data_IF_798353827154
#
_entry.id   IF_798353827154
#
_cell.length_a   1.000
_cell.length_b   1.000
_cell.length_c   1.000
_cell.angle_alpha   90.00
_cell.angle_beta   90.00
_cell.angle_gamma   90.00
#
_symmetry.space_group_name_H-M   'P 1'
#
loop_
_entity.id
_entity.type
_entity.pdbx_description
1 polymer ?
#
# COMPACT_ATOMS: atom_id res chain seq x y z
N UNK A 1 24.49 55.77 -13.71
CA UNK A 1 23.83 55.39 -14.56
C UNK A 1 24.72 53.76 -15.12
N UNK A 2 23.82 52.91 -14.34
CA UNK A 2 24.33 51.62 -14.71
C UNK A 2 23.08 50.63 -14.03
N UNK A 3 22.69 50.45 -15.01
CA UNK A 3 21.10 49.33 -15.10
C UNK A 3 21.73 48.08 -14.81
N UNK A 4 20.88 47.77 -13.50
CA UNK A 4 20.84 46.19 -13.20
C UNK A 4 19.64 45.41 -13.89
N UNK A 5 20.18 44.71 -14.80
CA UNK A 5 19.29 43.84 -15.17
C UNK A 5 19.06 42.77 -14.79
N UNK A 6 17.49 42.28 -13.99
CA UNK A 6 16.86 41.57 -13.46
C UNK A 6 16.64 40.24 -14.50
N UNK A 7 17.54 38.82 -14.35
CA UNK A 7 17.14 37.94 -14.79
C UNK A 7 15.75 37.32 -14.14
N UNK A 8 15.10 37.52 -15.32
CA UNK A 8 13.65 37.12 -15.58
C UNK A 8 13.86 35.77 -15.49
N UNK A 9 13.60 34.80 -14.65
CA UNK A 9 13.50 33.60 -15.09
C UNK A 9 11.69 33.57 -15.22
N UNK A 10 12.10 33.20 -16.91
CA UNK A 10 10.47 33.00 -17.27
C UNK A 10 10.10 31.26 -16.46
N UNK A 11 8.92 31.75 -16.14
CA UNK A 11 8.19 29.98 -15.83
C UNK A 11 7.52 29.55 -16.71
N UNK A 12 8.16 29.27 -17.78
CA UNK A 12 7.16 28.38 -19.18
C UNK A 12 6.39 27.72 -18.39
N UNK A 13 4.96 27.64 -18.40
CA UNK A 13 3.90 26.89 -17.83
C UNK A 13 4.74 25.48 -18.37
N UNK A 14 5.32 24.83 -16.97
CA UNK A 14 5.16 23.16 -17.15
C UNK A 14 4.09 22.43 -17.23
N UNK A 15 3.14 22.20 -18.53
CA UNK A 15 2.19 21.07 -18.54
C UNK A 15 2.90 20.11 -18.38
N UNK A 16 2.69 19.51 -17.59
CA UNK A 16 3.05 18.13 -17.62
C UNK A 16 2.18 17.48 -18.41
N UNK A 17 2.78 16.92 -19.91
CA UNK A 17 1.98 16.35 -20.41
C UNK A 17 1.77 14.78 -19.52
N UNK A 18 1.38 14.44 -18.80
CA UNK A 18 0.62 13.80 -18.19
C UNK A 18 -0.52 13.43 -19.56
N UNK A 19 -0.74 12.46 -19.94
CA UNK A 19 -1.92 12.21 -20.71
C UNK A 19 -2.73 12.74 -20.02
N UNK A 20 -3.78 13.90 -20.17
CA UNK A 20 -5.01 13.52 -19.95
C UNK A 20 -6.12 12.52 -20.61
N UNK A 21 -5.28 10.99 -20.49
CA UNK A 21 -5.73 9.73 -20.14
C UNK A 21 -6.41 10.38 -19.35
N UNK A 22 -7.67 10.99 -18.95
CA UNK A 22 -8.15 11.12 -17.40
C UNK A 22 -8.73 9.77 -17.88
N UNK A 23 -8.60 9.39 -16.30
CA UNK A 23 -8.84 7.91 -15.49
C UNK A 23 -10.28 8.17 -15.47
N UNK A 24 -11.04 8.76 -16.28
CA UNK A 24 -12.22 9.20 -15.68
C UNK A 24 -13.33 8.15 -15.90
N UNK A 25 -13.07 7.28 -16.20
CA UNK A 25 -13.69 5.53 -15.70
C UNK A 25 -13.21 4.89 -15.33
N UNK A 26 -12.11 5.17 -14.78
CA UNK A 26 -11.35 4.06 -13.35
C UNK A 26 -11.50 4.22 -11.95
N UNK A 27 -12.33 5.26 -11.66
CA UNK A 27 -12.56 5.68 -10.58
C UNK A 27 -14.01 6.53 -10.18
N UNK A 28 -14.73 6.70 -9.24
CA UNK A 28 -15.83 6.60 -8.97
C UNK A 28 -15.21 7.76 -7.19
N UNK A 29 -15.86 8.88 -7.63
CA UNK A 29 -15.77 10.18 -6.34
C UNK A 29 -13.97 9.76 -5.50
N UNK A 30 -13.26 9.44 -6.10
CA UNK A 30 -11.47 9.14 -6.49
C UNK A 30 -11.67 7.68 -5.52
N UNK A 31 -12.51 6.80 -5.37
CA UNK A 31 -12.37 5.48 -5.05
C UNK A 31 -12.32 5.04 -5.95
N UNK A 32 -11.39 3.73 -6.20
CA UNK A 32 -11.21 2.31 -6.97
C UNK A 32 -10.99 1.59 -6.60
N UNK A 33 -10.74 0.34 -7.55
CA UNK A 33 -11.16 -1.16 -7.59
C UNK A 33 -9.43 -1.35 -7.13
N UNK A 34 -8.66 -1.98 -5.68
CA UNK A 34 -7.44 -2.06 -5.64
C UNK A 34 -7.06 -3.55 -5.87
N UNK A 35 -7.57 -4.25 -5.13
CA UNK A 35 -7.44 -5.34 -4.56
C UNK A 35 -8.84 -6.46 -5.26
N UNK A 36 -8.26 -8.11 -5.60
CA UNK A 36 -9.46 -8.62 -5.53
C UNK A 36 -8.81 -10.02 -5.14
N UNK A 37 -9.82 -11.38 -4.50
CA UNK A 37 -9.21 -12.21 -4.33
C UNK A 37 -10.42 -13.41 -4.70
N UNK A 38 -10.61 -13.89 -5.85
CA UNK A 38 -11.99 -14.76 -6.01
C UNK A 38 -11.80 -15.81 -6.18
N UNK A 39 -10.66 -16.58 -5.71
CA UNK A 39 -10.55 -18.62 -5.45
C UNK A 39 -9.16 -18.29 -4.33
N UNK A 40 -9.80 -18.10 -2.91
CA UNK A 40 -8.69 -17.98 -1.91
C UNK A 40 -8.66 -19.85 -1.76
N UNK A 41 -8.95 -20.73 -2.47
CA UNK A 41 -8.47 -22.14 -2.43
C UNK A 41 -7.08 -22.11 -2.86
N UNK A 42 -6.13 -22.65 -2.99
CA UNK A 42 -5.08 -22.91 -3.86
C UNK A 42 -3.36 -22.70 -3.31
N UNK A 43 -2.89 -22.24 -4.14
CA UNK A 43 -1.32 -22.22 -3.59
C UNK A 43 -1.28 -21.60 -2.63
N UNK A 44 -2.03 -20.35 -2.25
CA UNK A 44 -1.42 -19.64 -0.69
C UNK A 44 -3.27 -19.79 -0.02
N UNK A 45 -3.55 -20.87 -0.28
CA UNK A 45 -4.75 -21.02 0.67
C UNK A 45 -5.42 -20.12 1.86
N UNK A 46 -5.81 -18.95 1.62
CA UNK A 46 -6.08 -17.67 2.12
C UNK A 46 -6.98 -17.52 3.18
N UNK A 47 -7.36 -18.02 4.15
CA UNK A 47 -8.37 -17.82 4.98
C UNK A 47 -8.53 -16.37 5.58
N UNK A 48 -9.64 -15.78 5.07
CA UNK A 48 -9.64 -14.49 5.32
C UNK A 48 -10.58 -13.88 6.33
N UNK A 49 -11.50 -15.25 6.87
CA UNK A 49 -12.33 -14.66 8.29
C UNK A 49 -11.16 -14.86 9.71
N UNK A 50 -10.52 -16.68 9.02
CA UNK A 50 -9.47 -17.03 10.58
C UNK A 50 -10.17 -17.98 11.03
N UNK A 51 -11.16 -18.94 10.12
CA UNK A 51 -11.74 -19.79 10.79
C UNK A 51 -10.89 -21.44 10.67
N UNK A 52 -9.74 -21.21 9.93
CA UNK A 52 -9.09 -22.33 10.03
C UNK A 52 -8.74 -22.84 8.29
N UNK A 53 -9.83 -22.58 7.79
CA UNK A 53 -10.20 -23.12 6.71
C UNK A 53 -10.16 -21.80 5.34
N UNK A 54 -9.48 -22.12 3.91
CA UNK A 54 -9.78 -21.28 3.00
C UNK A 54 -10.74 -21.78 2.33
N UNK A 55 -12.07 -21.04 2.07
CA UNK A 55 -13.22 -21.85 1.24
C UNK A 55 -13.86 -20.68 0.36
N UNK A 56 -14.92 -20.67 -0.47
CA UNK A 56 -15.05 -19.72 -1.23
C UNK A 56 -16.17 -18.61 -0.74
N UNK A 57 -16.27 -18.51 0.53
CA UNK A 57 -16.56 -17.55 1.78
C UNK A 57 -15.46 -16.55 2.30
N UNK A 58 -14.33 -17.01 1.97
CA UNK A 58 -13.14 -15.92 2.03
C UNK A 58 -12.59 -15.06 0.94
N UNK A 59 -13.24 -14.92 -0.35
CA UNK A 59 -13.65 -14.26 -1.31
C UNK A 59 -13.53 -12.58 -0.73
N UNK A 60 -12.57 -11.78 -1.46
CA UNK A 60 -12.97 -10.88 -1.15
C UNK A 60 -12.76 -9.65 -2.14
N UNK A 61 -12.94 -7.91 -1.96
CA UNK A 61 -12.38 -7.30 -2.65
C UNK A 61 -11.86 -5.86 -2.38
N UNK A 62 -10.88 -5.02 -2.25
CA UNK A 62 -10.55 -4.09 -1.76
C UNK A 62 -11.09 -2.94 -2.36
N UNK A 63 -11.49 -1.67 -1.94
CA UNK A 63 -11.46 -0.29 -2.64
C UNK A 63 -10.41 0.41 -2.10
N UNK A 64 -10.36 1.39 -2.41
CA UNK A 64 -8.96 2.09 -2.16
C UNK A 64 -9.51 3.34 -2.65
N UNK A 65 -9.26 4.60 -1.80
CA UNK A 65 -9.66 6.29 -1.61
C UNK A 65 -8.39 6.79 -2.00
N UNK A 66 -8.28 7.19 -3.06
CA UNK A 66 -7.08 7.96 -3.85
C UNK A 66 -7.21 8.90 -3.53
N UNK A 67 -8.30 9.84 -3.30
CA UNK A 67 -8.43 11.36 -2.52
C UNK A 67 -7.52 11.75 -1.36
N UNK A 68 -7.21 12.79 -1.23
CA UNK A 68 -6.67 13.73 0.53
C UNK A 68 -7.94 13.50 1.09
N UNK A 69 -9.41 13.71 1.02
CA UNK A 69 -9.91 13.14 1.48
C UNK A 69 -10.84 11.89 2.51
N UNK A 70 -11.54 11.92 3.54
CA UNK A 70 -12.83 11.20 3.52
C UNK A 70 -13.47 10.91 2.47
N UNK A 71 -13.55 9.75 2.07
CA UNK A 71 -14.86 9.16 1.10
C UNK A 71 -15.86 8.74 1.45
N UNK A 72 -17.58 9.13 2.21
CA UNK A 72 -18.17 8.54 2.30
C UNK A 72 -19.14 7.22 0.72
N UNK A 73 -18.68 6.05 1.38
CA UNK A 73 -19.50 5.11 0.07
C UNK A 73 -20.40 4.40 0.86
N UNK A 74 -20.85 4.58 2.00
CA UNK A 74 -22.49 4.39 2.02
C UNK A 74 -23.65 4.55 1.70
N UNK A 75 -23.96 3.00 1.14
CA UNK A 75 -25.47 3.51 0.19
C UNK A 75 -25.14 2.66 -1.09
N UNK A 76 -23.60 2.89 -1.69
CA UNK A 76 -22.89 2.01 -2.61
C UNK A 76 -23.72 1.09 -2.84
N UNK A 77 -23.88 0.55 -4.18
CA UNK A 77 -24.00 -0.88 -4.78
C UNK A 77 -23.10 -1.25 -4.90
N UNK A 78 -23.02 -2.62 -5.15
CA UNK A 78 -21.51 -3.57 -6.05
C UNK A 78 -22.70 -4.72 -6.63
N UNK A 79 -22.22 -4.82 -7.82
CA UNK A 79 -22.72 -5.68 -8.93
C UNK A 79 -22.18 -6.20 -9.53
N UNK A 80 -22.52 -7.90 -9.34
CA UNK A 80 -21.67 -8.95 -10.20
C UNK A 80 -22.27 -8.98 -11.81
N UNK A 81 -21.58 -9.84 -12.52
CA UNK A 81 -21.94 -10.34 -13.91
C UNK A 81 -23.81 -10.92 -13.61
N UNK A 82 -23.79 -11.82 -12.99
CA UNK A 82 -25.47 -12.12 -12.60
C UNK A 82 -26.16 -10.97 -12.07
N UNK A 83 -26.01 -10.33 -11.28
CA UNK A 83 -27.55 -9.50 -11.26
C UNK A 83 -27.09 -9.20 -9.85
N UNK A 84 -26.40 -10.13 -8.86
CA UNK A 84 -26.14 -9.90 -7.44
C UNK A 84 -25.92 -9.00 -6.99
N UNK A 85 -26.60 -8.57 -5.94
CA UNK A 85 -26.28 -7.02 -5.07
C UNK A 85 -25.66 -6.92 -4.07
N UNK A 86 -25.00 -5.91 -3.83
CA UNK A 86 -24.12 -5.95 -2.26
C UNK A 86 -24.29 -4.87 -2.15
N UNK A 87 -25.26 -3.65 -1.01
CA UNK A 87 -25.17 -2.62 -0.60
C UNK A 87 -24.16 -2.08 0.57
N UNK A 88 -23.23 -1.36 0.35
CA UNK A 88 -22.43 -1.03 0.95
C UNK A 88 -23.02 -0.40 2.71
N UNK A 89 -23.15 -0.58 3.63
CA UNK A 89 -23.96 -0.01 5.07
C UNK A 89 -23.45 1.68 5.12
N UNK A 90 -24.78 1.60 5.66
CA UNK A 90 -24.84 3.30 6.09
C UNK A 90 -24.04 3.67 6.80
N UNK A 91 -23.38 5.07 6.32
CA UNK A 91 -21.99 5.85 6.99
C UNK A 91 -20.64 4.94 7.14
N UNK A 92 -20.71 4.20 6.32
CA UNK A 92 -19.35 3.26 5.87
C UNK A 92 -18.46 4.83 5.13
N UNK A 93 -16.75 4.62 5.67
CA UNK A 93 -16.59 5.71 5.30
C UNK A 93 -15.19 5.25 4.76
N UNK A 94 -14.42 5.20 3.82
CA UNK A 94 -12.77 5.16 3.56
C UNK A 94 -11.60 6.11 3.39
N UNK A 95 -11.10 6.43 5.16
CA UNK A 95 -10.26 7.35 4.74
C UNK A 95 -9.49 8.12 3.77
N UNK A 96 -8.91 8.97 3.83
CA UNK A 96 -7.78 9.94 3.15
C UNK A 96 -6.54 8.34 2.58
N UNK A 97 -6.45 8.06 1.41
CA UNK A 97 -5.45 7.10 0.94
C UNK A 97 -5.25 5.62 2.13
N UNK A 98 -7.06 5.35 2.58
CA UNK A 98 -7.36 4.08 3.38
C UNK A 98 -7.69 3.22 2.14
N UNK A 99 -8.41 2.14 2.77
CA UNK A 99 -8.43 0.78 2.21
C UNK A 99 -10.01 0.71 2.66
N UNK A 100 -10.89 -0.26 2.17
CA UNK A 100 -12.31 -0.77 2.31
C UNK A 100 -12.24 -2.15 1.99
N UNK A 101 -12.14 -3.29 2.73
CA UNK A 101 -12.14 -4.94 2.39
C UNK A 101 -13.59 -5.14 2.18
N UNK A 102 -14.16 -5.43 1.26
CA UNK A 102 -15.36 -6.58 1.30
C UNK A 102 -15.16 -7.78 1.26
N UNK A 103 -15.46 -8.69 2.31
CA UNK A 103 -15.31 -10.44 2.56
C UNK A 103 -16.84 -10.70 2.00
N UNK A 104 -16.86 -11.94 1.00
CA UNK A 104 -18.35 -12.47 0.91
C UNK A 104 -18.63 -12.86 1.85
N UNK A 105 -18.05 -13.66 3.27
CA UNK A 105 -18.45 -13.83 5.02
C UNK A 105 -17.39 -13.44 5.94
N UNK A 106 -17.70 -13.57 6.93
CA UNK A 106 -16.65 -13.22 8.32
C UNK A 106 -18.11 -14.39 9.13
N UNK A 107 -17.22 -15.40 9.47
CA UNK A 107 -17.35 -16.15 10.41
C UNK A 107 -16.81 -17.15 10.91
N UNK A 108 -16.94 -17.18 12.20
CA UNK A 108 -17.28 -17.03 13.59
C UNK A 108 -16.51 -15.25 13.58
N UNK A 109 -17.29 -14.24 13.74
CA UNK A 109 -16.86 -13.28 14.26
C UNK A 109 -17.10 -11.67 13.69
N UNK A 110 -16.71 -10.78 14.08
CA UNK A 110 -16.87 -9.57 13.63
C UNK A 110 -15.73 -8.72 12.73
N UNK A 111 -16.22 -8.03 11.51
CA UNK A 111 -14.86 -7.74 10.55
C UNK A 111 -14.46 -6.63 11.55
N UNK A 112 -13.27 -6.44 10.88
CA UNK A 112 -12.40 -5.62 11.73
C UNK A 112 -12.70 -4.14 10.98
N UNK A 113 -12.36 -3.07 11.39
CA UNK A 113 -12.66 -1.82 11.07
C UNK A 113 -11.83 -2.01 9.54
N UNK A 114 -12.55 -1.17 8.79
CA UNK A 114 -11.94 -1.12 7.49
C UNK A 114 -12.01 -2.27 6.62
N UNK A 115 -13.10 -3.27 7.39
CA UNK A 115 -13.55 -4.69 7.03
C UNK A 115 -14.93 -4.61 6.95
N UNK A 116 -15.94 -5.16 5.64
CA UNK A 116 -17.00 -5.39 5.90
C UNK A 116 -17.27 -6.92 5.41
N UNK A 117 -18.53 -7.29 5.90
CA UNK A 117 -18.84 -8.47 5.36
C UNK A 117 -20.83 -8.52 4.80
N UNK A 118 -20.46 -9.15 3.63
CA UNK A 118 -21.67 -9.25 3.08
C UNK A 118 -22.49 -10.17 3.22
N UNK A 119 -22.06 -10.98 4.43
CA UNK A 119 -22.33 -12.17 5.27
C UNK A 119 -23.39 -13.24 4.25
N UNK A 120 -22.82 -13.55 2.94
CA UNK A 120 -23.04 -14.43 2.08
C UNK A 120 -22.85 -15.49 2.46
N UNK A 121 -23.46 -17.05 2.18
CA UNK A 121 -22.86 -18.11 2.49
C UNK A 121 -22.47 -18.78 1.60
N UNK A 122 -22.22 -18.28 0.30
CA UNK A 122 -21.66 -18.81 -0.97
C UNK A 122 -20.63 -17.46 -1.55
N UNK A 123 -19.83 -18.06 -2.28
CA UNK A 123 -19.31 -17.13 -3.18
C UNK A 123 -20.14 -16.06 -3.98
N UNK A 124 -19.41 -15.05 -3.74
CA UNK A 124 -19.47 -13.80 -4.50
C UNK A 124 -19.50 -13.38 -6.08
N UNK A 125 -17.89 -13.80 -5.91
CA UNK A 125 -16.44 -13.60 -6.91
C UNK A 125 -16.34 -14.34 -7.57
N UNK A 126 -16.57 -15.00 -9.06
CA UNK A 126 -16.42 -16.25 -9.46
C UNK A 126 -15.36 -16.39 -9.93
N UNK A 127 -14.84 -17.87 -9.59
CA UNK A 127 -13.07 -18.27 -10.22
C UNK A 127 -13.01 -18.16 -11.55
N UNK A 128 -14.25 -18.02 -12.29
CA UNK A 128 -14.38 -17.59 -13.94
C UNK A 128 -14.04 -16.66 -14.47
N UNK A 129 -14.53 -15.84 -15.67
CA UNK A 129 -14.56 -14.90 -16.28
C UNK A 129 -15.78 -14.25 -15.14
N UNK A 130 -15.42 -12.98 -14.79
CA UNK A 130 -16.15 -12.44 -13.69
C UNK A 130 -16.15 -10.44 -13.69
N UNK A 131 -17.52 -9.80 -14.26
CA UNK A 131 -17.06 -8.01 -14.30
C UNK A 131 -17.74 -8.08 -12.46
N UNK A 132 -17.75 -6.63 -12.25
CA UNK A 132 -18.01 -5.69 -11.38
C UNK A 132 -18.45 -5.10 -11.45
N UNK A 133 -19.80 -3.93 -10.85
CA UNK A 133 -19.78 -2.51 -10.99
C UNK A 133 -19.82 -2.14 -9.57
N UNK A 134 -19.28 -0.96 -9.48
CA UNK A 134 -19.58 -0.18 -7.83
C UNK A 134 -20.14 1.27 -8.61
N UNK A 135 -21.43 1.43 -7.73
CA UNK A 135 -22.29 2.61 -8.26
C UNK A 135 -22.68 3.10 -6.82
N UNK A 136 -22.66 4.74 -7.14
CA UNK A 136 -22.90 5.47 -6.39
C UNK A 136 -25.05 6.14 -6.31
N UNK A 137 -25.18 5.06 -7.34
CA UNK A 137 -26.71 5.81 -7.73
C UNK A 137 -27.12 6.93 -9.13
N UNK A 138 -25.90 7.38 -9.26
CA UNK A 138 -25.85 8.76 -10.36
C UNK A 138 -24.11 8.15 -11.03
N UNK A 139 -23.28 7.63 -11.16
CA UNK A 139 -22.06 6.99 -11.59
C UNK A 139 -21.86 5.69 -11.03
N UNK A 140 -21.24 4.96 -11.94
CA UNK A 140 -20.53 3.68 -11.86
C UNK A 140 -18.98 3.48 -12.32
N UNK A 141 -18.39 2.65 -11.63
CA UNK A 141 -17.07 2.13 -12.36
C UNK A 141 -17.05 0.84 -12.43
N UNK A 142 -16.30 -0.18 -13.14
CA UNK A 142 -16.94 -1.38 -13.45
C UNK A 142 -15.19 -1.79 -13.31
N UNK A 143 -14.94 -3.44 -13.15
CA UNK A 143 -14.17 -4.30 -12.94
C UNK A 143 -14.16 -5.44 -13.67
N UNK A 144 -13.46 -5.63 -14.67
CA UNK A 144 -13.42 -7.25 -15.50
C UNK A 144 -11.86 -8.08 -14.81
N UNK A 145 -12.25 -9.20 -15.04
CA UNK A 145 -11.01 -10.39 -15.00
C UNK A 145 -11.59 -11.36 -16.16
N UNK A 146 -10.31 -12.09 -15.88
CA UNK A 146 -10.68 -13.43 -16.91
C UNK A 146 -11.02 -13.74 -18.13
N UNK A 147 -10.79 -12.17 -19.02
CA UNK A 147 -11.55 -11.56 -20.53
C UNK A 147 -13.03 -11.62 -19.75
N UNK A 148 -13.73 -11.43 -19.41
CA UNK A 148 -15.13 -10.88 -19.00
C UNK A 148 -15.49 -9.66 -19.77
N UNK A 149 -16.99 -9.59 -20.41
CA UNK A 149 -17.38 -8.67 -20.85
C UNK A 149 -17.72 -7.47 -19.80
N UNK A 150 -17.42 -5.96 -20.08
CA UNK A 150 -17.99 -5.19 -18.67
C UNK A 150 -19.77 -5.46 -18.42
N UNK A 151 -19.81 -5.05 -17.42
CA UNK A 151 -21.26 -4.88 -16.90
C UNK A 151 -21.93 -3.37 -17.34
N UNK A 152 -20.76 -2.60 -16.85
CA UNK A 152 -20.87 -0.78 -17.11
C UNK A 152 -21.06 -0.57 -18.25
N UNK A 153 -22.31 -0.19 -18.86
CA UNK A 153 -22.46 0.77 -20.08
C UNK A 153 -21.36 1.91 -20.32
N UNK A 154 -20.62 2.24 -21.67
CA UNK A 154 -20.33 3.32 -21.56
C UNK A 154 -18.71 2.58 -21.62
N UNK A 155 -18.26 1.58 -20.77
CA UNK A 155 -16.68 1.10 -20.34
C UNK A 155 -15.78 1.45 -19.50
N UNK A 156 -16.47 2.28 -18.31
CA UNK A 156 -15.47 2.44 -17.22
C UNK A 156 -15.30 1.21 -16.79
N UNK A 157 -14.07 0.45 -17.29
CA UNK A 157 -13.69 -0.42 -16.93
C UNK A 157 -11.65 -0.46 -16.70
N UNK A 158 -11.74 -1.28 -15.07
CA UNK A 158 -9.97 -1.46 -14.56
C UNK A 158 -10.34 -3.29 -15.41
N UNK A 159 -9.51 -3.96 -16.05
CA UNK A 159 -9.24 -5.10 -16.48
C UNK A 159 -8.25 -5.40 -15.37
N UNK A 160 -8.45 -6.69 -14.13
CA UNK A 160 -7.41 -6.97 -13.60
C UNK A 160 -6.65 -7.86 -14.16
N UNK A 161 -7.18 -8.51 -15.46
CA UNK A 161 -6.36 -9.66 -15.98
C UNK A 161 -6.98 -10.70 -15.52
N UNK A 162 -5.69 -11.68 -16.03
CA UNK A 162 -6.21 -13.64 -14.95
C UNK A 162 -5.92 -13.34 -13.72
N UNK A 163 -7.35 -14.42 -13.03
CA UNK A 163 -6.69 -15.03 -12.11
C UNK A 163 -5.81 -15.99 -12.53
N UNK A 164 -5.31 -16.28 -11.03
CA UNK A 164 -4.54 -17.59 -11.00
C UNK A 164 -5.02 -18.09 -9.70
N UNK A 165 -5.07 -19.43 -9.71
CA UNK A 165 -5.85 -20.28 -8.29
C UNK A 165 -4.88 -19.94 -7.06
N UNK A 166 -5.97 -19.47 -6.03
CA UNK A 166 -5.21 -19.11 -5.00
C UNK A 166 -4.83 -17.70 -5.11
N UNK A 167 -4.13 -17.07 -5.75
CA UNK A 167 -4.05 -15.68 -5.81
C UNK A 167 -4.83 -14.11 -5.90
N UNK A 168 -4.23 -13.32 -5.13
CA UNK A 168 -5.14 -12.01 -5.66
C UNK A 168 -4.64 -11.38 -6.68
N UNK A 169 -5.35 -10.81 -7.52
CA UNK A 169 -5.09 -9.69 -8.59
C UNK A 169 -4.97 -8.40 -7.92
N UNK A 170 -3.92 -7.32 -7.67
CA UNK A 170 -3.63 -5.89 -6.88
C UNK A 170 -3.37 -5.12 -8.07
N UNK A 171 -3.29 -3.99 -7.58
CA UNK A 171 -3.10 -2.29 -8.16
C UNK A 171 -1.88 -2.83 -7.37
N UNK A 172 -0.91 -2.59 -8.13
CA UNK A 172 0.73 -2.23 -7.56
C UNK A 172 1.36 -0.71 -8.65
N UNK A 173 1.69 -0.11 -7.94
CA UNK A 173 1.53 0.87 -6.79
C UNK A 173 -0.36 0.52 -6.17
N UNK A 174 -0.45 0.76 -5.27
CA UNK A 174 -1.64 0.68 -4.60
C UNK A 174 -2.65 2.03 -5.36
N UNK A 175 -3.94 1.46 -5.77
CA UNK A 175 -4.49 2.90 -6.98
C UNK A 175 -4.36 3.05 -7.96
N UNK A 176 -3.25 2.33 -8.99
CA UNK A 176 -2.68 2.50 -10.25
C UNK A 176 -3.79 1.16 -11.12
N UNK A 177 -3.56 1.88 -11.92
CA UNK A 177 -3.99 0.76 -13.42
C UNK A 177 -3.47 -0.11 -13.59
N UNK A 178 -1.94 -0.76 -13.33
CA UNK A 178 -1.48 -1.52 -12.83
C UNK A 178 -2.07 -2.79 -12.02
N UNK A 179 -1.62 -3.93 -12.72
CA UNK A 179 -2.62 -5.00 -11.91
C UNK A 179 -1.36 -6.18 -11.94
N UNK A 180 -1.39 -6.97 -10.79
CA UNK A 180 0.00 -8.32 -10.73
C UNK A 180 -0.94 -9.39 -9.90
N UNK A 181 -0.87 -10.66 -9.95
CA UNK A 181 -0.81 -11.69 -9.53
C UNK A 181 -0.04 -11.79 -8.18
N UNK A 182 -0.37 -11.34 -7.05
CA UNK A 182 0.33 -12.04 -5.93
C UNK A 182 -0.29 -13.39 -5.10
N UNK A 183 1.19 -13.87 -4.95
CA UNK A 183 1.16 -15.05 -4.20
C UNK A 183 0.93 -14.68 -2.98
N UNK A 184 0.40 -14.05 -2.32
CA UNK A 184 -0.36 -13.68 -1.17
C UNK A 184 -0.70 -12.41 -1.15
N UNK A 185 -1.95 -12.64 -0.89
CA UNK A 185 -2.86 -11.62 -0.88
C UNK A 185 -2.45 -10.51 0.36
N UNK A 186 -2.91 -9.38 0.10
CA UNK A 186 -2.22 -7.74 0.99
C UNK A 186 -3.45 -6.84 1.21
N UNK A 187 -4.20 -7.42 1.55
CA UNK A 187 -5.77 -6.44 1.66
C UNK A 187 -5.28 -5.38 3.34
N UNK A 188 -5.64 -4.67 2.84
CA UNK A 188 -5.75 -3.22 4.06
C UNK A 188 -3.94 -2.83 4.23
N UNK A 189 -2.51 -2.88 3.72
CA UNK A 189 -1.49 -3.02 3.75
C UNK A 189 -0.90 -2.62 2.74
N UNK A 190 0.42 -1.80 2.63
CA UNK A 190 1.08 -1.54 1.93
C UNK A 190 2.84 -2.86 2.54
N UNK A 191 3.17 -3.01 1.71
CA UNK A 191 4.60 -3.90 2.30
C UNK A 191 5.67 -2.86 2.45
N UNK A 192 5.82 -2.71 3.97
CA UNK A 192 7.04 -1.75 4.43
C UNK A 192 8.26 -2.49 5.40
N UNK A 193 9.34 -2.15 4.43
CA UNK A 193 10.73 -3.60 4.82
C UNK A 193 12.14 -2.71 4.67
N UNK A 194 12.59 -2.31 5.90
CA UNK A 194 14.12 -2.24 5.75
C UNK A 194 15.25 -3.37 5.44
N UNK A 195 15.99 -3.04 4.91
CA UNK A 195 17.08 -3.95 4.55
C UNK A 195 18.17 -4.18 5.65
N UNK A 196 18.81 -5.05 5.47
CA UNK A 196 19.25 -5.92 6.84
C UNK A 196 20.49 -4.80 6.77
N UNK A 197 21.13 -4.14 8.09
CA UNK A 197 22.06 -3.04 7.91
C UNK A 197 21.86 -1.69 8.48
N UNK A 198 20.53 -1.26 8.02
CA UNK A 198 20.02 0.20 7.89
C UNK A 198 19.38 0.56 10.20
N UNK A 199 20.22 1.30 9.63
CA UNK A 199 20.19 1.58 11.44
C UNK A 199 19.11 2.50 12.24
N UNK A 200 18.71 1.94 13.14
CA UNK A 200 17.40 2.74 13.42
C UNK A 200 18.30 3.28 15.33
N UNK A 201 17.30 4.63 15.15
CA UNK A 201 17.96 4.94 16.24
C UNK A 201 17.15 4.85 17.56
N UNK A 202 17.33 4.62 18.75
CA UNK A 202 17.19 3.89 19.51
C UNK A 202 17.41 5.02 21.13
N UNK A 203 17.11 4.42 22.07
CA UNK A 203 17.64 5.28 23.55
C UNK A 203 19.25 4.89 24.08
N UNK A 204 19.80 3.80 23.09
CA UNK A 204 21.09 3.33 23.09
C UNK A 204 22.45 3.60 22.11
N UNK A 205 21.44 4.86 21.32
CA UNK A 205 21.91 5.10 20.08
C UNK A 205 21.53 4.39 18.57
N UNK A 206 22.53 4.45 17.61
CA UNK A 206 22.15 3.86 16.13
C UNK A 206 22.20 2.31 16.90
N UNK A 207 21.13 1.86 16.39
CA UNK A 207 21.15 0.07 16.37
C UNK A 207 20.89 -0.34 15.00
N UNK A 208 21.77 -1.59 14.25
CA UNK A 208 21.03 -2.29 13.16
C UNK A 208 19.90 -3.03 13.20
N UNK A 209 18.73 -2.87 12.47
CA UNK A 209 17.62 -3.34 12.48
C UNK A 209 17.56 -4.98 12.90
N UNK A 210 18.23 -5.64 12.44
CA UNK A 210 18.63 -7.07 12.58
C UNK A 210 18.83 -7.14 13.94
N UNK A 211 19.90 -5.93 14.84
CA UNK A 211 20.06 -6.10 15.88
C UNK A 211 18.99 -5.75 17.22
N UNK A 212 18.16 -5.14 16.90
CA UNK A 212 17.09 -5.14 17.57
C UNK A 212 16.33 -6.10 18.08
N UNK A 213 15.75 -6.24 19.30
CA UNK A 213 14.40 -7.08 19.74
C UNK A 213 13.46 -6.60 19.95
N UNK A 214 12.69 -7.27 20.43
CA UNK A 214 11.26 -6.96 21.08
C UNK A 214 11.26 -6.24 22.60
N UNK A 215 10.85 -5.35 23.12
CA UNK A 215 10.58 -4.21 24.12
C UNK A 215 12.14 -3.43 23.90
N UNK A 216 13.03 -3.56 22.93
CA UNK A 216 14.25 -2.43 22.53
C UNK A 216 13.30 -1.07 22.34
N UNK A 217 13.64 0.09 23.03
CA UNK A 217 13.56 1.50 22.85
C UNK A 217 13.76 2.04 21.60
N UNK A 218 12.77 2.13 20.44
CA UNK A 218 13.26 3.26 19.12
C UNK A 218 12.64 4.54 19.59
N UNK A 219 13.42 5.30 18.67
CA UNK A 219 12.85 6.94 19.11
C UNK A 219 11.74 7.18 17.88
N UNK A 220 10.69 8.17 17.91
CA UNK A 220 9.56 8.34 17.44
C UNK A 220 10.06 10.15 16.83
N UNK A 221 9.21 10.58 15.73
CA UNK A 221 9.01 11.98 15.88
C UNK A 221 8.69 12.59 16.77
N UNK A 222 8.25 12.67 17.38
CA UNK A 222 7.38 13.69 18.66
C UNK A 222 8.83 13.42 19.43
N UNK A 223 9.80 12.81 19.44
CA UNK A 223 10.78 13.09 20.12
C UNK A 223 10.57 12.08 21.48
N UNK A 224 9.85 11.36 21.84
CA UNK A 224 9.32 10.00 22.29
C UNK A 224 10.18 8.31 22.23
N UNK A 225 10.22 7.64 22.86
CA UNK A 225 10.83 6.45 22.92
C UNK A 225 9.11 5.56 23.14
N UNK A 226 9.24 4.45 22.11
CA UNK A 226 8.69 3.96 22.19
C UNK A 226 9.24 2.18 22.04
N UNK A 227 8.71 1.30 22.84
CA UNK A 227 9.27 -0.03 22.69
C UNK A 227 8.60 -1.49 21.70
N UNK A 228 9.88 -1.86 20.92
CA UNK A 228 9.21 -2.61 19.88
C UNK A 228 8.51 -3.64 20.43
N UNK A 229 7.29 -3.98 19.44
CA UNK A 229 6.19 -5.27 19.72
C UNK A 229 6.76 -6.62 19.26
N UNK A 230 6.95 -6.22 18.20
CA UNK A 230 8.19 -7.40 17.80
C UNK A 230 8.51 -6.52 16.20
N UNK A 231 9.56 -7.77 15.98
CA UNK A 231 10.20 -7.59 14.49
C UNK A 231 10.22 -8.66 13.79
N UNK A 232 9.29 -8.39 12.50
CA UNK A 232 9.33 -9.34 11.58
C UNK A 232 10.60 -9.48 10.74
N UNK A 233 11.09 -10.80 10.17
CA UNK A 233 11.96 -10.77 8.92
C UNK A 233 11.62 -11.67 7.61
N UNK A 234 11.92 -11.90 6.56
CA UNK A 234 11.43 -12.09 5.63
C UNK A 234 12.43 -12.65 4.63
N UNK A 235 12.84 -13.72 4.20
CA UNK A 235 13.79 -13.62 3.31
C UNK A 235 13.44 -13.41 2.21
N UNK A 236 14.13 -12.92 0.77
CA UNK A 236 13.25 -12.80 -0.79
C UNK A 236 14.78 -13.52 -0.95
N UNK A 237 13.89 -13.88 -2.23
CA UNK A 237 14.89 -14.52 -2.75
C UNK A 237 14.85 -13.83 -4.11
N UNK A 238 15.76 -14.46 -4.98
CA UNK A 238 16.03 -12.93 -6.47
C UNK A 238 14.86 -13.76 -7.68
N UNK A 239 14.63 -15.01 -7.57
CA UNK A 239 13.73 -15.69 -8.57
C UNK A 239 12.16 -15.01 -7.97
N UNK A 240 12.38 -14.50 -7.19
CA UNK A 240 11.22 -13.89 -6.67
C UNK A 240 10.40 -12.88 -6.95
N UNK A 241 12.06 -11.92 -7.42
CA UNK A 241 12.33 -10.31 -7.76
C UNK A 241 11.89 -10.58 -9.51
N UNK A 242 10.45 -10.32 -9.67
CA UNK A 242 10.66 -10.35 -11.05
C UNK A 242 9.86 -8.85 -11.88
N UNK A 243 9.12 -8.34 -10.67
CA UNK A 243 9.13 -7.13 -11.55
C UNK A 243 10.13 -6.17 -10.66
N UNK A 244 10.68 -5.09 -11.58
CA UNK A 244 11.47 -4.11 -10.97
C UNK A 244 10.65 -2.95 -10.14
N UNK A 245 9.06 -2.68 -10.32
CA UNK A 245 9.06 -1.84 -9.99
C UNK A 245 8.25 -1.97 -7.99
N UNK A 246 7.70 -3.18 -8.40
CA UNK A 246 7.20 -4.09 -7.21
C UNK A 246 8.18 -4.50 -6.20
N UNK A 247 9.33 -5.13 -6.82
CA UNK A 247 10.44 -6.35 -5.75
C UNK A 247 11.46 -6.15 -5.80
N UNK A 248 12.15 -5.12 -6.58
CA UNK A 248 13.37 -4.70 -6.38
C UNK A 248 13.50 -3.41 -4.74
N UNK A 249 14.31 -3.91 -4.14
CA UNK A 249 14.38 -2.85 -3.11
C UNK A 249 14.86 -1.41 -3.67
N UNK A 250 14.55 -0.33 -3.12
CA UNK A 250 15.08 1.13 -3.56
C UNK A 250 16.02 1.67 -2.56
N UNK A 251 17.34 2.19 -3.33
CA UNK A 251 18.41 2.68 -2.39
C UNK A 251 18.19 3.90 -2.65
N UNK A 252 17.91 4.27 -0.99
CA UNK A 252 17.95 6.33 -0.98
C UNK A 252 19.76 6.39 -0.88
N UNK A 253 20.58 7.10 -1.51
CA UNK A 253 21.70 7.47 -1.49
C UNK A 253 21.67 8.04 -0.43
N UNK A 254 23.10 8.73 0.16
CA UNK A 254 23.22 9.34 1.49
C UNK A 254 23.37 10.60 0.99
N UNK A 255 22.65 11.71 1.67
CA UNK A 255 22.10 12.89 1.38
C UNK A 255 21.18 13.05 0.15
N UNK A 256 20.42 12.16 -0.24
CA UNK A 256 19.84 12.30 -0.82
C UNK A 256 18.23 13.43 -1.08
N UNK A 257 17.99 13.50 0.14
CA UNK A 257 17.24 14.03 0.22
C UNK A 257 17.72 15.83 0.91
N UNK A 258 18.83 16.19 1.21
CA UNK A 258 19.22 17.59 0.81
C UNK A 258 19.49 17.70 2.95
N UNK A 259 20.75 18.12 3.38
CA UNK A 259 21.01 18.61 4.59
C UNK A 259 21.70 17.32 5.60
N UNK A 260 22.42 16.15 4.78
CA UNK A 260 23.56 15.13 5.23
C UNK A 260 22.41 13.80 5.13
N UNK A 261 20.98 14.34 5.12
CA UNK A 261 20.08 12.80 5.13
C UNK A 261 19.69 12.25 3.44
N UNK A 262 19.58 10.98 3.55
CA UNK A 262 20.15 10.15 5.07
C UNK A 262 21.48 10.19 5.20
N UNK A 263 21.83 10.15 6.35
CA UNK A 263 23.08 10.60 6.77
C UNK A 263 24.26 9.21 6.50
N UNK A 264 23.31 7.86 5.89
CA UNK A 264 24.40 6.65 5.40
C UNK A 264 23.38 6.23 4.49
N UNK A 265 23.35 5.79 3.10
CA UNK A 265 22.50 4.51 2.28
C UNK A 265 21.54 3.68 3.32
N UNK A 266 20.45 4.26 3.01
CA UNK A 266 19.27 3.47 3.44
C UNK A 266 18.28 2.84 2.10
N UNK A 267 18.35 1.46 2.32
CA UNK A 267 17.55 0.34 1.55
C UNK A 267 16.38 0.07 1.76
N UNK A 268 15.42 0.09 1.20
CA UNK A 268 13.71 -0.15 1.78
C UNK A 268 13.39 -0.42 0.37
N UNK A 269 12.18 -1.37 0.97
CA UNK A 269 11.09 -1.79 0.00
C UNK A 269 10.02 -0.58 -0.61
N UNK A 270 10.01 -0.95 -2.38
CA UNK A 270 9.15 0.51 -2.59
C UNK A 270 7.97 0.93 -1.98
N UNK A 271 7.32 -0.13 -1.33
CA UNK A 271 6.16 0.84 -0.76
C UNK A 271 6.21 0.78 1.05
N UNK A 272 7.83 1.13 1.27
CA UNK A 272 7.99 1.88 2.44
C UNK A 272 7.73 3.09 2.25
N UNK A 273 7.55 3.79 3.16
CA UNK A 273 7.45 5.30 3.06
C UNK A 273 8.12 6.20 3.84
N UNK A 274 8.67 7.91 3.63
CA UNK A 274 9.16 8.63 4.01
C UNK A 274 8.06 9.55 4.74
N UNK A 275 8.04 9.92 5.93
CA UNK A 275 7.51 11.14 6.33
C UNK A 275 7.78 12.16 6.10
N UNK A 276 6.98 13.16 5.06
CA UNK A 276 7.59 14.10 4.58
C UNK A 276 6.32 14.89 4.89
N UNK A 277 6.13 16.39 5.21
CA UNK A 277 5.51 17.28 4.89
C UNK A 277 3.83 16.60 5.13
N UNK A 278 3.87 15.89 6.68
CA UNK A 278 2.58 15.24 7.10
C UNK A 278 2.17 14.30 6.21
N UNK A 279 2.58 14.02 5.17
CA UNK A 279 2.32 13.13 4.84
C UNK A 279 2.82 11.30 4.75
N UNK A 280 3.03 10.48 4.35
CA UNK A 280 3.88 9.27 3.84
C UNK A 280 3.86 8.84 2.35
N UNK A 281 5.26 9.16 2.21
CA UNK A 281 5.21 8.78 0.50
C UNK A 281 6.33 7.67 0.06
N UNK A 282 5.86 6.70 -0.14
CA UNK A 282 6.10 5.65 -0.87
C UNK A 282 7.46 5.86 -1.62
N UNK A 283 8.93 5.52 -1.10
CA UNK A 283 9.95 5.38 -1.53
C UNK A 283 10.05 5.19 -3.32
N UNK A 284 8.85 4.38 -3.61
CA UNK A 284 8.94 4.19 -5.18
C UNK A 284 8.57 4.91 -5.98
N UNK A 285 7.42 6.18 -5.46
CA UNK A 285 7.08 7.44 -5.96
C UNK A 285 8.54 8.44 -5.91
N UNK A 286 9.46 8.17 -4.82
CA UNK A 286 10.40 9.04 -4.63
C UNK A 286 11.28 8.65 -5.83
N UNK A 287 12.10 7.33 -6.39
CA UNK A 287 12.55 6.76 -6.87
C UNK A 287 12.19 7.15 -8.45
N UNK A 288 10.72 8.04 -8.50
CA UNK A 288 10.31 8.48 -10.36
C UNK A 288 11.11 9.39 -10.41
N UNK A 289 11.10 10.20 -9.15
CA UNK A 289 11.16 11.79 -9.23
C UNK A 289 13.05 11.91 -9.15
N UNK A 290 14.03 10.84 -8.85
CA UNK A 290 15.10 11.50 -8.09
C UNK A 290 16.09 10.30 -8.75
N UNK A 291 17.26 10.99 -9.25
CA UNK A 291 18.35 10.15 -9.54
C UNK A 291 19.23 9.25 -8.44
N UNK A 292 19.09 10.19 -7.12
CA UNK A 292 19.71 9.51 -5.95
C UNK A 292 18.56 8.73 -5.52
N UNK A 293 17.72 8.47 -5.85
CA UNK A 293 16.18 6.86 -5.21
C UNK A 293 16.64 6.10 -6.42
N UNK A 294 16.82 4.84 -6.36
CA UNK A 294 17.18 4.39 -7.48
C UNK A 294 16.28 2.83 -7.29
N UNK A 295 16.09 2.15 -7.65
CA UNK A 295 15.50 0.60 -7.70
C UNK A 295 16.87 -0.28 -7.94
N UNK A 296 17.26 -1.53 -7.58
CA UNK A 296 18.25 -2.11 -7.48
C UNK A 296 18.19 -3.57 -7.89
N UNK A 297 18.55 -4.18 -8.65
CA UNK A 297 18.28 -5.23 -8.54
C UNK A 297 18.90 -6.41 -7.85
N UNK A 298 18.63 -7.51 -6.88
CA UNK A 298 19.15 -7.88 -6.24
C UNK A 298 20.05 -8.67 -7.22
N UNK A 299 21.07 -9.35 -6.85
CA UNK A 299 22.59 -10.26 -7.29
C UNK A 299 22.24 -11.57 -6.37
N UNK A 300 21.92 -11.25 -4.97
CA UNK A 300 21.98 -12.78 -4.05
C UNK A 300 20.49 -12.38 -3.56
N UNK A 301 20.03 -13.66 -2.68
CA UNK A 301 19.16 -13.52 -1.57
C UNK A 301 19.39 -12.45 -0.26
N UNK A 302 18.24 -11.68 0.00
CA UNK A 302 18.37 -10.85 1.15
C UNK A 302 17.95 -10.74 1.87
N UNK A 303 17.49 -10.15 3.39
CA UNK A 303 16.18 -10.05 4.04
C UNK A 303 15.79 -8.58 4.56
N UNK A 304 14.33 -8.67 4.34
CA UNK A 304 13.52 -7.47 5.03
C UNK A 304 13.31 -7.60 6.43
N UNK A 305 12.97 -6.70 7.02
CA UNK A 305 12.95 -6.56 8.73
C UNK A 305 11.48 -5.65 9.00
N UNK A 306 11.00 -5.67 9.74
CA UNK A 306 9.48 -4.79 9.86
C UNK A 306 9.37 -4.30 11.69
N UNK A 307 9.38 -3.64 11.68
CA UNK A 307 9.60 -2.87 13.08
C UNK A 307 8.34 -2.62 13.60
N UNK A 308 6.96 -3.44 14.20
CA UNK A 308 6.53 -3.33 14.91
C UNK A 308 5.79 -2.52 16.13
N UNK A 309 4.95 -1.58 16.36
CA UNK A 309 5.15 -1.04 17.70
C UNK A 309 3.62 -1.09 17.86
N UNK A 310 3.36 -0.66 19.13
CA UNK A 310 1.87 -0.74 19.32
C UNK A 310 0.77 -0.38 19.00
N UNK A 311 1.01 1.31 18.07
CA UNK A 311 0.37 1.66 17.01
C UNK A 311 1.50 2.18 16.15
N UNK A 312 0.81 2.32 14.95
CA UNK A 312 1.80 2.73 13.70
C UNK A 312 2.19 4.23 14.19
N UNK A 313 3.73 4.28 14.22
CA UNK A 313 4.53 5.37 14.20
C UNK A 313 5.23 5.71 13.38
N UNK A 314 6.26 6.95 13.42
CA UNK A 314 7.20 7.23 12.70
C UNK A 314 8.43 7.42 13.03
N UNK A 315 9.00 6.18 12.71
CA UNK A 315 10.46 6.16 13.36
C UNK A 315 11.64 6.71 12.46
N UNK A 316 12.76 6.31 13.53
CA UNK A 316 14.15 7.24 13.20
C UNK A 316 14.72 6.20 12.30
N UNK A 317 14.97 6.42 11.17
CA UNK A 317 16.15 5.46 10.00
C UNK A 317 17.12 5.69 9.21
N UNK A 318 18.56 6.10 9.55
CA UNK A 318 19.38 6.38 8.66
C UNK A 318 19.18 8.41 8.84
N UNK A 319 18.83 8.61 9.91
CA UNK A 319 17.96 10.03 10.01
C UNK A 319 17.20 10.14 9.72
N UNK A 320 16.37 9.92 8.84
CA UNK A 320 15.12 10.00 8.17
C UNK A 320 13.87 9.30 9.30
N UNK A 321 13.01 10.24 8.87
CA UNK A 321 11.97 9.79 9.44
C UNK A 321 10.77 8.97 8.51
N UNK A 322 10.35 7.93 9.17
CA UNK A 322 10.35 6.37 8.42
C UNK A 322 9.44 6.10 8.95
N UNK A 323 8.30 5.34 8.17
CA UNK A 323 6.87 4.61 8.91
C UNK A 323 7.71 3.36 10.13
N UNK A 324 6.77 2.84 11.18
CA UNK A 324 6.38 1.44 11.46
C UNK A 324 5.86 0.78 10.51
N UNK A 325 6.03 -0.85 11.14
CA UNK A 325 4.38 -1.23 10.56
C UNK A 325 3.05 -1.42 10.61
N UNK A 326 2.72 -0.92 9.81
CA UNK A 326 1.32 -1.10 10.03
C UNK A 326 0.19 -2.24 9.07
N UNK A 327 0.17 -3.42 9.74
CA UNK A 327 -0.52 -4.57 9.31
C UNK A 327 -1.60 -5.21 10.10
N UNK A 328 -2.20 -6.32 9.89
CA UNK A 328 -3.32 -6.93 9.74
C UNK A 328 -2.92 -7.99 10.08
N UNK A 329 -3.09 -8.72 11.24
CA UNK A 329 -2.49 -10.18 11.60
C UNK A 329 -2.58 -11.35 10.43
N UNK A 330 -2.60 -11.32 9.62
CA UNK A 330 -2.35 -12.48 8.71
C UNK A 330 -1.14 -12.43 7.98
N UNK A 331 -1.02 -10.94 7.49
CA UNK A 331 0.67 -10.99 7.00
C UNK A 331 1.50 -11.23 7.66
N UNK A 332 1.41 -11.36 9.08
CA UNK A 332 2.69 -12.24 9.85
C UNK A 332 2.98 -13.69 9.39
N UNK A 333 2.14 -14.43 8.91
CA UNK A 333 2.24 -16.28 8.24
C UNK A 333 2.94 -16.15 7.53
N UNK A 334 3.57 -14.60 6.21
CA UNK A 334 4.29 -14.27 4.75
C UNK A 334 5.39 -14.03 5.83
N UNK A 335 6.34 -14.07 6.78
CA UNK A 335 7.26 -13.77 7.42
C UNK A 335 8.11 -15.11 8.30
N UNK A 336 9.48 -15.38 8.27
CA UNK A 336 9.71 -16.20 8.36
C UNK A 336 9.62 -16.62 9.71
N UNK A 337 9.42 -15.54 10.55
CA UNK A 337 9.03 -15.55 12.02
C UNK A 337 7.88 -15.53 12.74
N UNK A 338 6.76 -15.88 11.42
CA UNK A 338 5.38 -15.19 11.49
C UNK A 338 4.81 -16.31 12.87
N UNK A 339 5.24 -17.45 13.23
CA UNK A 339 4.89 -18.49 14.09
C UNK A 339 5.35 -17.75 16.01
N UNK A 340 6.75 -17.03 15.49
CA UNK A 340 6.82 -16.46 16.91
C UNK A 340 5.62 -15.49 17.26
N UNK A 341 5.02 -14.64 16.58
CA UNK A 341 4.01 -13.90 16.84
C UNK A 341 2.96 -14.50 17.04
N UNK A 342 2.72 -15.03 17.20
CA UNK A 342 1.05 -15.93 17.42
C UNK A 342 1.50 -16.84 18.46
N UNK A 343 2.57 -17.34 18.83
CA UNK A 343 3.08 -17.50 20.16
C UNK A 343 2.72 -16.30 21.56
N UNK A 344 3.48 -15.63 21.00
CA UNK A 344 3.80 -14.24 21.93
C UNK A 344 1.86 -13.30 21.97
N UNK A 345 1.41 -13.72 21.65
CA UNK A 345 0.15 -13.03 21.18
C UNK A 345 -0.68 -13.92 20.61
N UNK A 346 -1.37 -15.03 21.50
CA UNK A 346 -2.10 -15.83 21.11
C UNK A 346 -3.59 -15.09 21.29
N UNK A 347 -4.26 -14.63 22.00
CA UNK A 347 -5.17 -13.63 22.33
C UNK A 347 -5.18 -12.38 21.78
N UNK A 348 -4.54 -12.47 21.18
CA UNK A 348 -4.61 -11.10 20.28
C UNK A 348 -6.28 -10.49 19.11
N UNK A 349 -6.38 -10.40 19.37
CA UNK A 349 -7.63 -10.09 18.07
C UNK A 349 -7.23 -9.63 16.76
N UNK A 350 -6.85 -10.43 16.11
CA UNK A 350 -6.08 -10.01 14.93
C UNK A 350 -6.96 -9.31 13.94
N UNK A 351 -8.37 -9.06 14.32
CA UNK A 351 -9.42 -8.14 13.36
C UNK A 351 -8.60 -6.56 13.47
N UNK A 352 -7.58 -6.28 14.12
CA UNK A 352 -7.44 -4.68 14.42
C UNK A 352 -6.24 -4.25 13.14
N UNK A 353 -6.90 -3.58 11.97
CA UNK A 353 -5.96 -2.91 12.25
C UNK A 353 -5.58 -1.30 12.38
N UNK A 354 -4.29 -1.46 12.65
CA UNK A 354 -3.48 -0.61 13.39
C UNK A 354 -3.77 0.77 12.15
N UNK A 355 -4.58 2.00 12.51
CA UNK A 355 -5.13 3.09 11.77
C UNK A 355 -3.67 3.79 11.21
N UNK A 356 -3.62 3.90 9.99
CA UNK A 356 -2.48 4.99 9.40
C UNK A 356 -2.45 6.04 10.53
N UNK A 357 -1.56 6.72 10.71
CA UNK A 357 -0.95 7.74 11.58
C UNK A 357 -1.39 9.00 10.53
N UNK A 358 -0.99 9.28 9.23
CA UNK A 358 -0.99 10.36 8.26
C UNK A 358 -1.39 9.96 7.24
N UNK A 359 -2.05 10.09 5.75
CA UNK A 359 -2.39 10.23 4.29
C UNK A 359 -1.16 9.79 4.05
N UNK A 360 -1.44 8.74 3.09
CA UNK A 360 -0.13 8.20 2.02
C UNK A 360 -0.38 8.42 0.68
N UNK A 361 0.93 8.97 -0.22
CA UNK A 361 0.92 8.69 -1.31
C UNK A 361 1.71 7.63 -1.80
N UNK A 362 0.81 6.74 -2.37
CA UNK A 362 1.78 5.63 -3.30
C UNK A 362 1.69 5.75 -4.65
N UNK A 363 1.48 6.94 -5.56
CA UNK A 363 1.97 7.38 -6.82
C UNK A 363 1.81 8.42 -7.20
N UNK A 364 2.74 9.06 -7.87
CA UNK A 364 3.07 9.98 -8.41
C UNK A 364 2.15 11.01 -9.01
N UNK A 365 0.92 10.63 -9.17
CA UNK A 365 -0.14 11.60 -9.72
C UNK A 365 -1.10 12.03 -8.60
N UNK A 366 -0.78 11.65 -7.24
CA UNK A 366 -1.62 12.53 -5.95
C UNK A 366 -0.81 13.34 -5.62
N UNK A 367 0.73 13.55 -5.79
CA UNK A 367 1.56 14.90 -5.44
C UNK A 367 0.89 16.04 -6.04
N UNK A 368 0.79 16.84 -4.48
CA UNK A 368 0.11 18.24 -5.26
C UNK A 368 1.21 19.30 -5.49
N UNK A 369 1.03 20.32 -6.17
CA UNK A 369 1.90 20.97 -6.97
C UNK A 369 2.45 21.59 -5.57
N UNK A 370 1.84 21.92 -4.26
CA UNK A 370 3.29 22.16 -3.30
C UNK A 370 3.57 21.14 -2.68
N UNK A 371 3.19 20.32 -2.95
CA UNK A 371 4.24 18.81 -2.23
C UNK A 371 5.30 18.86 -3.41
N UNK A 372 4.94 18.85 -4.91
CA UNK A 372 6.11 19.31 -5.74
C UNK A 372 7.32 19.83 -5.87
N UNK A 373 7.03 21.17 -5.12
CA UNK A 373 7.61 22.41 -5.44
C UNK A 373 8.64 21.87 -3.87
N UNK A 374 8.27 21.36 -2.69
CA UNK A 374 8.97 21.03 -1.21
C UNK A 374 9.65 20.07 -1.59
N UNK A 375 9.04 18.42 -2.57
CA UNK A 375 9.94 17.58 -2.92
C UNK A 375 11.25 18.19 -3.87
N UNK A 376 10.82 19.07 -4.73
CA UNK A 376 12.20 19.46 -5.71
C UNK A 376 13.37 20.61 -4.63
N UNK A 377 12.77 21.16 -3.82
CA UNK A 377 13.97 21.87 -2.65
C UNK A 377 14.81 20.58 -1.86
N UNK A 378 13.97 19.42 -1.25
CA UNK A 378 14.44 19.00 -0.81
C UNK A 378 15.71 17.63 -1.42
N UNK A 379 14.77 17.27 -2.98
CA UNK A 379 15.86 15.87 -3.08
C UNK A 379 16.89 16.66 -4.44
N UNK A 380 17.89 16.25 -3.69
CA UNK A 380 18.90 16.53 -4.62
C UNK A 380 19.15 15.57 -5.88
N UNK A 381 19.44 15.88 -7.20
CA UNK A 381 19.10 14.95 -7.77
C UNK A 381 18.16 14.99 -8.96
N UNK A 382 17.11 15.79 -9.07
CA UNK A 382 15.95 16.07 -9.52
C UNK A 382 15.86 15.54 -11.18
N UNK A 383 14.98 14.41 -11.37
CA UNK A 383 14.75 14.26 -12.98
C UNK A 383 14.05 15.05 -13.43
N UNK A 384 14.59 15.73 -14.44
CA UNK A 384 13.40 16.34 -15.16
C UNK A 384 12.76 15.88 -16.27
N UNK A 385 11.64 15.04 -15.79
CA UNK A 385 10.69 14.66 -16.47
C UNK A 385 10.88 15.35 -17.60
N UNK A 386 10.89 14.97 -18.82
CA UNK A 386 10.78 15.60 -20.20
C UNK A 386 9.33 15.27 -20.45
#
# INVERSE_FOLDING_TARGET
>A
MFGTDLLGVYFSSFRFKGSEDDVSGTSLNGIVFNEILPDPNGSCNFDTDGDGSAEATDEFLELFNTTGAPVNVGGWVLTDAAGNTFVLPAGTIIPPGGFLKIVTNFSPGTPPPGCISMGSGSAFFNNGAEALSLSDGVSEIGLTYNGANSIVPGGCNTDFGSDKDGKSIQASPDGSATFVNCDVPTPLAPNTCFTRGTKITTDRGEVAVEELSIGDLVLINDGSYAPIKWLGHKTIRVEDCKDPLLDYPVKISKDALGMGLPNRVLTVSPDHALFIDDSLINVGVLADLSADIVRVQPEEAFQYFHIELESHQILIAEGLEVESLCHTYKDRTNYDNGDEYMELYPNENFSYKLPMSYPRISNSSRLTPELISKLSHLLSGLKLVA
#
